data_IF_038802025218
#
_entry.id   IF_038802025218
#
_cell.length_a   1.000
_cell.length_b   1.000
_cell.length_c   1.000
_cell.angle_alpha   90.00
_cell.angle_beta   90.00
_cell.angle_gamma   90.00
#
_symmetry.space_group_name_H-M   'P 1'
#
loop_
_entity.id
_entity.type
_entity.pdbx_description
1 polymer ?
#
# COMPACT_ATOMS: atom_id res chain seq x y z
N UNK A 1 -19.47 9.26 17.93
CA UNK A 1 -18.57 8.58 17.06
C UNK A 1 -17.32 9.06 17.83
N UNK A 2 -16.53 7.12 17.80
CA UNK A 2 -14.88 7.23 18.28
C UNK A 2 -14.10 7.58 17.14
N UNK A 3 -13.13 8.67 17.57
CA UNK A 3 -12.33 9.00 16.75
C UNK A 3 -11.07 8.11 15.76
N UNK A 4 -11.21 7.96 14.60
CA UNK A 4 -10.09 6.92 14.08
C UNK A 4 -8.85 7.26 14.65
N UNK A 5 -7.97 6.79 15.82
CA UNK A 5 -6.23 6.98 16.01
C UNK A 5 -5.61 7.43 14.99
N UNK A 6 -4.22 7.81 15.00
CA UNK A 6 -3.53 7.18 14.34
C UNK A 6 -3.00 5.78 14.59
N UNK A 7 -2.51 5.44 15.62
CA UNK A 7 -2.04 3.95 15.93
C UNK A 7 -3.14 3.08 15.48
N UNK A 8 -4.19 3.50 15.04
CA UNK A 8 -5.34 2.33 14.58
C UNK A 8 -5.35 2.14 13.24
N UNK A 9 -4.88 3.44 12.18
CA UNK A 9 -4.53 3.34 11.03
C UNK A 9 -3.58 2.73 10.78
N UNK A 10 -2.56 3.03 11.25
CA UNK A 10 -1.00 2.76 10.99
C UNK A 10 -1.36 1.12 11.11
N UNK A 11 -1.56 0.63 12.36
CA UNK A 11 -2.02 -1.01 12.69
C UNK A 11 -2.92 -1.99 11.92
N UNK A 12 -3.71 -1.35 11.33
CA UNK A 12 -5.30 -1.24 10.27
C UNK A 12 -4.40 -1.74 9.07
N UNK A 13 -4.05 -0.66 8.31
CA UNK A 13 -2.66 -0.67 7.51
C UNK A 13 -1.64 -2.03 7.05
N UNK A 14 -0.78 -1.89 8.52
CA UNK A 14 -0.06 -2.95 8.19
C UNK A 14 -0.66 -4.62 8.36
N UNK A 15 -1.46 -4.73 8.92
CA UNK A 15 -2.40 -5.71 9.26
C UNK A 15 -3.13 -6.50 7.67
N UNK A 16 -4.20 -5.17 7.12
CA UNK A 16 -4.38 -5.31 6.03
C UNK A 16 -3.47 -6.01 4.70
N UNK A 17 -2.05 -5.29 4.80
CA UNK A 17 -0.91 -5.47 3.67
C UNK A 17 -0.43 -6.67 4.11
N UNK A 18 -0.96 -7.73 5.10
CA UNK A 18 -0.20 -8.88 4.76
C UNK A 18 -1.21 -9.73 4.85
N UNK A 19 -2.91 -9.61 4.21
CA UNK A 19 -3.99 -10.29 3.44
C UNK A 19 -3.34 -10.10 2.10
N UNK A 20 -3.44 -11.76 1.56
CA UNK A 20 -3.32 -11.99 0.30
C UNK A 20 -4.75 -12.22 -0.86
N UNK A 21 -5.01 -11.38 -1.76
CA UNK A 21 -5.76 -12.05 -2.43
C UNK A 21 -5.80 -13.43 -3.18
N UNK A 22 -6.87 -13.99 -3.43
CA UNK A 22 -7.59 -15.43 -3.43
C UNK A 22 -8.24 -15.65 -5.04
N UNK A 23 -7.79 -16.22 -6.06
CA UNK A 23 -8.15 -16.66 -6.77
C UNK A 23 -8.93 -18.16 -6.70
N UNK A 24 -10.70 -18.08 -6.22
CA UNK A 24 -11.36 -19.56 -5.98
C UNK A 24 -12.74 -19.43 -6.19
N UNK A 25 -13.11 -20.94 -6.69
CA UNK A 25 -14.34 -21.52 -7.47
C UNK A 25 -15.34 -22.20 -6.10
N UNK A 26 -16.46 -21.65 -6.20
CA UNK A 26 -17.29 -22.36 -5.27
C UNK A 26 -17.44 -24.14 -5.65
N UNK A 27 -16.90 -24.57 -4.18
CA UNK A 27 -16.98 -26.25 -4.43
C UNK A 27 -18.17 -26.69 -3.49
N UNK A 28 -19.92 -26.40 -4.10
CA UNK A 28 -20.35 -26.87 -3.24
C UNK A 28 -21.81 -27.49 -4.73
N UNK A 29 -22.08 -28.80 -4.02
CA UNK A 29 -23.46 -29.28 -4.25
C UNK A 29 -24.48 -28.13 -4.00
N UNK A 30 -25.32 -27.32 -4.74
CA UNK A 30 -26.23 -26.19 -4.04
C UNK A 30 -26.28 -24.70 -4.78
N UNK A 31 -24.80 -24.53 -4.94
CA UNK A 31 -24.44 -23.96 -6.47
C UNK A 31 -25.48 -24.23 -7.54
N UNK A 32 -26.06 -22.90 -7.90
CA UNK A 32 -26.71 -22.87 -9.72
C UNK A 32 -25.43 -23.01 -10.64
N UNK A 33 -25.74 -23.40 -11.27
CA UNK A 33 -24.76 -23.74 -12.29
C UNK A 33 -23.83 -22.97 -13.19
N UNK A 34 -24.49 -21.82 -12.98
CA UNK A 34 -23.69 -20.40 -13.30
C UNK A 34 -22.62 -19.47 -12.63
N UNK A 35 -22.82 -20.53 -11.00
CA UNK A 35 -21.81 -19.69 -9.97
C UNK A 35 -20.24 -21.02 -9.99
N UNK A 36 -20.74 -22.12 -10.79
CA UNK A 36 -19.62 -22.92 -10.71
C UNK A 36 -18.26 -22.36 -11.23
N UNK A 37 -18.17 -22.50 -12.45
CA UNK A 37 -17.68 -21.86 -13.15
C UNK A 37 -17.11 -20.36 -13.38
N UNK A 38 -17.75 -19.53 -12.35
CA UNK A 38 -17.21 -18.22 -12.03
C UNK A 38 -15.61 -18.25 -11.12
N UNK A 39 -14.95 -17.21 -11.77
CA UNK A 39 -13.92 -17.47 -10.92
C UNK A 39 -14.14 -16.03 -9.75
N UNK A 40 -13.70 -16.29 -8.97
CA UNK A 40 -13.72 -15.42 -7.48
C UNK A 40 -12.44 -14.84 -7.05
N UNK A 41 -12.65 -13.39 -6.79
CA UNK A 41 -11.33 -12.90 -6.06
C UNK A 41 -11.56 -12.60 -4.71
N UNK A 42 -11.20 -12.80 -3.77
CA UNK A 42 -11.34 -12.61 -2.74
C UNK A 42 -10.02 -12.73 -1.41
N UNK A 43 -10.57 -13.24 -0.38
CA UNK A 43 -9.66 -13.14 1.01
C UNK A 43 -10.72 -14.46 1.58
N UNK A 44 -10.18 -15.14 2.39
CA UNK A 44 -10.91 -16.12 3.49
C UNK A 44 -11.25 -15.72 4.72
N UNK A 45 -12.17 -15.84 5.58
CA UNK A 45 -12.70 -15.17 6.41
C UNK A 45 -11.95 -15.59 7.71
N UNK A 46 -11.08 -17.06 7.57
CA UNK A 46 -10.08 -17.32 8.21
C UNK A 46 -8.77 -16.91 8.00
N UNK A 47 -8.10 -16.53 6.78
CA UNK A 47 -7.22 -15.52 6.59
C UNK A 47 -7.04 -14.00 7.71
N UNK A 48 -8.33 -13.49 7.12
CA UNK A 48 -8.67 -12.37 8.16
C UNK A 48 -8.95 -13.00 9.45
N UNK A 49 -9.79 -13.23 10.01
CA UNK A 49 -9.34 -13.83 11.37
C UNK A 49 -7.94 -13.63 11.89
N UNK A 50 -6.70 -14.24 11.38
CA UNK A 50 -5.70 -14.77 12.00
C UNK A 50 -5.03 -13.04 12.02
N UNK A 51 -5.19 -12.19 11.45
CA UNK A 51 -4.80 -10.54 10.89
C UNK A 51 -5.90 -9.94 12.07
N UNK A 52 -7.12 -9.84 11.81
CA UNK A 52 -8.02 -8.89 11.80
C UNK A 52 -9.53 -9.71 12.63
N UNK A 53 -9.35 -10.17 13.90
CA UNK A 53 -9.69 -11.10 14.27
C UNK A 53 -11.44 -10.24 14.46
N UNK A 54 -12.02 -8.86 14.95
CA UNK A 54 -12.39 -8.40 15.17
C UNK A 54 -13.15 -8.20 13.97
N UNK A 55 -12.90 -8.49 12.64
CA UNK A 55 -13.61 -8.42 11.22
C UNK A 55 -14.19 -9.64 11.12
N UNK A 56 -14.30 -11.01 11.95
CA UNK A 56 -14.24 -11.96 11.44
C UNK A 56 -15.75 -12.16 12.65
N UNK A 57 -16.91 -12.92 12.71
CA UNK A 57 -17.72 -13.55 13.56
C UNK A 57 -17.60 -14.83 13.72
N UNK A 58 -18.00 -15.30 14.51
CA UNK A 58 -18.30 -17.02 14.21
C UNK A 58 -19.30 -17.41 14.43
N UNK A 59 -19.85 -18.21 14.77
CA UNK A 59 -21.36 -18.74 15.11
C UNK A 59 -21.30 -20.18 14.39
N UNK A 60 -22.22 -21.34 15.36
CA UNK A 60 -22.37 -22.73 15.14
C UNK A 60 -23.67 -23.08 14.32
N UNK A 61 -23.10 -23.44 13.43
CA UNK A 61 -24.36 -24.29 12.55
C UNK A 61 -24.30 -25.80 12.39
N UNK A 62 -25.61 -26.18 12.80
CA UNK A 62 -25.42 -27.57 12.15
C UNK A 62 -25.46 -28.27 10.91
N UNK A 63 -24.47 -28.94 10.98
CA UNK A 63 -24.14 -29.76 9.37
C UNK A 63 -25.42 -30.41 8.77
N UNK A 64 -26.28 -30.49 9.20
CA UNK A 64 -27.43 -31.78 9.04
C UNK A 64 -28.78 -31.22 9.56
N UNK A 65 -29.71 -31.80 9.11
CA UNK A 65 -31.21 -31.36 9.68
C UNK A 65 -31.99 -32.27 10.41
N UNK A 66 -31.03 -32.80 11.25
CA UNK A 66 -31.43 -33.55 12.36
C UNK A 66 -30.99 -33.93 14.25
N UNK A 67 -31.45 -34.58 14.93
CA UNK A 67 -31.26 -34.45 16.51
C UNK A 67 -30.32 -34.73 16.82
N UNK A 68 -29.18 -35.31 15.52
CA UNK A 68 -28.47 -35.73 15.53
C UNK A 68 -26.78 -35.22 15.13
N UNK A 69 -27.41 -33.98 14.35
CA UNK A 69 -25.98 -33.31 13.72
C UNK A 69 -24.74 -32.63 14.37
N UNK A 70 -24.29 -32.95 14.18
CA UNK A 70 -23.29 -32.56 14.51
C UNK A 70 -22.62 -30.53 13.70
N UNK A 71 -22.39 -29.87 14.89
CA UNK A 71 -22.04 -28.60 14.93
C UNK A 71 -20.64 -28.26 14.14
N UNK A 72 -21.16 -27.39 13.36
CA UNK A 72 -19.36 -26.91 12.88
C UNK A 72 -19.52 -25.17 12.88
N UNK A 73 -18.26 -24.53 12.77
CA UNK A 73 -17.83 -23.59 13.08
C UNK A 73 -18.20 -22.25 11.83
N UNK A 74 -19.01 -21.83 11.53
CA UNK A 74 -18.99 -21.04 10.53
C UNK A 74 -18.04 -19.39 10.85
N UNK A 75 -17.64 -18.97 9.82
CA UNK A 75 -16.94 -17.70 9.86
C UNK A 75 -17.30 -16.95 8.79
N UNK A 76 -18.28 -15.59 9.42
CA UNK A 76 -18.35 -14.48 8.45
C UNK A 76 -17.71 -13.31 8.75
N UNK A 77 -17.74 -12.46 7.68
CA UNK A 77 -16.61 -11.77 7.83
C UNK A 77 -17.82 -10.08 8.21
N UNK A 78 -17.53 -9.58 8.72
CA UNK A 78 -18.19 -7.96 9.28
C UNK A 78 -17.99 -7.07 7.97
N UNK A 79 -18.61 -7.55 7.21
CA UNK A 79 -18.74 -6.45 5.45
C UNK A 79 -18.52 -4.64 6.42
N UNK A 80 -19.43 -4.35 7.76
CA UNK A 80 -19.21 -2.99 8.21
C UNK A 80 -18.14 -2.49 8.37
N UNK A 81 -17.00 -3.68 9.31
CA UNK A 81 -16.23 -3.38 10.16
C UNK A 81 -15.13 -3.23 9.27
N UNK A 82 -14.99 -4.36 7.76
CA UNK A 82 -13.95 -4.36 6.75
C UNK A 82 -13.90 -2.79 5.93
N UNK A 83 -15.68 -2.07 5.83
CA UNK A 83 -15.59 -0.96 5.00
C UNK A 83 -14.75 0.16 5.88
N UNK A 84 -15.16 0.38 7.16
CA UNK A 84 -14.34 1.42 7.90
C UNK A 84 -13.06 1.11 7.81
N UNK A 85 -12.24 -0.07 8.30
CA UNK A 85 -11.05 -0.73 8.02
C UNK A 85 -10.79 -0.11 6.49
N UNK A 86 -11.41 -0.40 5.33
CA UNK A 86 -10.53 -0.18 4.26
C UNK A 86 -10.64 1.22 3.99
N UNK A 87 -11.78 2.68 4.59
CA UNK A 87 -11.69 4.03 4.56
C UNK A 87 -10.10 4.23 5.40
N UNK A 88 -10.02 3.46 6.40
CA UNK A 88 -8.82 4.12 6.71
C UNK A 88 -7.58 3.52 6.50
N UNK A 89 -7.50 2.86 5.66
CA UNK A 89 -5.94 1.69 5.21
C UNK A 89 -5.86 2.99 3.72
N UNK A 90 -6.75 3.02 2.96
CA UNK A 90 -7.22 4.02 1.90
C UNK A 90 -6.48 5.68 2.09
N UNK A 91 -7.01 6.51 3.43
CA UNK A 91 -6.58 7.23 3.78
C UNK A 91 -4.86 7.40 4.44
N UNK A 92 -4.90 6.57 4.72
CA UNK A 92 -2.85 5.77 5.01
C UNK A 92 -2.62 5.67 3.93
N UNK A 93 -3.10 4.86 3.06
CA UNK A 93 -2.39 5.06 1.53
C UNK A 93 -2.13 6.60 0.91
N UNK A 94 -3.31 7.59 0.96
CA UNK A 94 -3.35 8.80 0.06
C UNK A 94 -1.92 9.36 0.96
N UNK A 95 -2.61 9.51 2.39
CA UNK A 95 -1.12 10.22 3.18
C UNK A 95 0.47 9.68 2.85
N UNK A 96 0.76 8.73 2.41
CA UNK A 96 1.93 8.38 2.14
C UNK A 96 1.78 8.42 0.71
N UNK A 97 1.87 8.54 -0.34
CA UNK A 97 1.45 8.91 -1.49
C UNK A 97 2.00 10.21 -1.53
N UNK A 98 1.50 11.03 -1.02
CA UNK A 98 1.34 12.59 -0.79
C UNK A 98 3.16 12.89 0.09
N UNK A 99 3.56 12.25 0.58
CA UNK A 99 4.99 12.17 1.44
C UNK A 99 5.65 12.16 0.04
N UNK A 100 5.44 10.48 -0.74
CA UNK A 100 6.29 10.48 -1.82
C UNK A 100 5.98 11.42 -2.96
N UNK A 101 5.49 11.91 -3.27
CA UNK A 101 5.12 13.07 -4.29
C UNK A 101 6.26 14.67 -3.90
N UNK A 102 5.98 14.48 -2.66
CA UNK A 102 7.10 15.82 -1.96
C UNK A 102 8.08 15.17 -1.79
N UNK A 103 8.83 13.82 -1.80
CA UNK A 103 9.61 13.43 -2.01
C UNK A 103 10.48 13.67 -3.29
N UNK A 104 9.84 13.22 -3.94
CA UNK A 104 10.17 13.46 -5.47
C UNK A 104 10.76 14.41 -5.69
N UNK A 105 9.63 15.56 -5.61
CA UNK A 105 9.91 17.37 -5.80
C UNK A 105 11.08 17.75 -5.37
N UNK A 106 11.30 17.46 -4.05
CA UNK A 106 12.75 17.52 -3.18
C UNK A 106 13.89 16.86 -3.75
N UNK A 107 13.49 15.69 -4.27
CA UNK A 107 14.79 15.21 -5.18
C UNK A 107 14.86 15.70 -6.57
N UNK A 108 14.09 16.19 -7.13
CA UNK A 108 14.74 16.90 -8.33
C UNK A 108 14.85 18.04 -8.09
N UNK A 109 15.06 18.95 -7.26
CA UNK A 109 15.00 20.30 -6.74
C UNK A 109 16.59 20.42 -6.69
N UNK A 110 17.32 19.54 -5.79
CA UNK A 110 18.41 19.12 -5.34
C UNK A 110 19.08 18.49 -6.84
N UNK A 111 18.13 17.72 -7.67
CA UNK A 111 19.78 18.03 -8.94
C UNK A 111 19.46 18.45 -9.69
N UNK A 112 18.49 19.65 -10.11
CA UNK A 112 18.98 20.89 -10.45
C UNK A 112 20.08 21.51 -9.36
N UNK A 113 19.51 22.04 -8.81
CA UNK A 113 20.52 22.59 -7.58
C UNK A 113 22.53 22.30 -7.57
N UNK A 114 22.37 20.57 -7.66
CA UNK A 114 23.95 20.16 -8.02
C UNK A 114 24.35 20.59 -9.65
N UNK A 115 23.03 20.32 -10.38
CA UNK A 115 23.65 20.73 -11.63
C UNK A 115 24.07 22.50 -11.79
N UNK A 116 23.24 23.38 -11.52
CA UNK A 116 23.41 24.63 -11.71
C UNK A 116 25.16 24.79 -10.90
N UNK A 117 25.39 24.10 -9.66
CA UNK A 117 26.83 23.99 -9.12
C UNK A 117 27.68 23.71 -10.17
N UNK A 118 27.79 22.46 -10.52
CA UNK A 118 28.45 22.22 -11.43
C UNK A 118 28.76 22.94 -12.73
N UNK A 119 27.94 23.38 -13.53
CA UNK A 119 27.80 24.38 -14.03
C UNK A 119 28.80 25.85 -14.22
N UNK A 120 28.20 26.14 -12.98
CA UNK A 120 29.16 27.25 -12.22
C UNK A 120 30.43 27.33 -11.77
N UNK A 121 30.85 25.89 -11.67
CA UNK A 121 31.84 25.39 -11.40
C UNK A 121 32.89 25.51 -12.45
N UNK A 122 32.22 24.45 -13.52
CA UNK A 122 32.83 24.58 -15.23
C UNK A 122 33.22 26.12 -15.62
N UNK A 123 32.10 26.67 -15.45
CA UNK A 123 32.00 27.70 -15.89
C UNK A 123 33.18 28.95 -15.30
N UNK A 124 33.40 28.87 -14.11
CA UNK A 124 34.35 29.27 -13.18
C UNK A 124 35.96 29.25 -13.64
N UNK A 125 36.29 27.41 -13.77
CA UNK A 125 37.31 27.41 -14.43
C UNK A 125 38.09 27.43 -15.52
N UNK A 126 36.66 27.55 -16.63
CA UNK A 126 37.18 28.00 -17.78
C UNK A 126 38.26 29.62 -17.99
N UNK A 127 37.07 30.53 -16.62
CA UNK A 127 36.93 32.09 -16.96
C UNK A 127 38.74 32.07 -16.60
N UNK A 128 39.00 31.79 -15.24
CA UNK A 128 40.22 31.81 -15.13
C UNK A 128 41.67 30.51 -15.90
N UNK A 129 41.15 29.48 -16.58
CA UNK A 129 42.09 29.35 -17.85
C UNK A 129 42.00 29.92 -18.61
N UNK A 130 41.21 30.94 -19.50
CA UNK A 130 41.59 32.23 -20.16
C UNK A 130 42.53 33.20 -20.20
N UNK A 131 41.88 33.39 -18.78
CA UNK A 131 42.83 34.62 -17.79
C UNK A 131 44.12 34.10 -17.58
N UNK A 132 44.39 33.24 -17.38
CA UNK A 132 46.05 32.71 -16.88
C UNK A 132 46.43 32.28 -18.59
N UNK A 133 45.77 32.01 -19.60
CA UNK A 133 46.50 31.75 -21.04
C UNK A 133 46.51 32.89 -21.75
N UNK A 134 45.66 34.05 -21.53
CA UNK A 134 45.93 35.55 -21.56
C UNK A 134 47.22 36.45 -21.16
N UNK A 135 47.24 35.93 -19.69
CA UNK A 135 48.65 36.31 -18.89
C UNK A 135 49.61 35.89 -19.50
N UNK A 136 50.04 34.52 -19.84
CA UNK A 136 50.97 34.46 -20.31
C UNK A 136 51.35 34.54 -21.64
N UNK A 137 50.61 34.95 -22.62
CA UNK A 137 50.63 35.60 -24.07
C UNK A 137 50.98 37.05 -23.93
N UNK A 138 50.20 37.33 -22.91
CA UNK A 138 51.01 38.91 -22.85
C UNK A 138 52.13 39.62 -22.03
N UNK A 139 52.72 38.35 -21.87
CA UNK A 139 53.52 38.73 -20.64
C UNK A 139 54.99 38.48 -21.46
N UNK A 140 55.41 38.48 -22.85
CA UNK A 140 56.15 38.77 -23.70
C UNK A 140 56.46 39.67 -24.50
N UNK A 141 56.69 40.79 -24.02
CA UNK A 141 56.77 41.70 -24.79
C UNK A 141 58.60 42.49 -24.23
#
# INVERSE_FOLDING_TARGET
MKDVTREFKEDAYSKFATLRLKEFQWNRMGSTEDKKDRMHIGVSAQDIMRVLPDAVNVYMEPTGGGANSNMTEVHYIDMNYMNYLQMSVVQQLQKRTEVVQQLEERVEALENQLADIQAEQENGFMTMLEQALKDFRGGRD
#
